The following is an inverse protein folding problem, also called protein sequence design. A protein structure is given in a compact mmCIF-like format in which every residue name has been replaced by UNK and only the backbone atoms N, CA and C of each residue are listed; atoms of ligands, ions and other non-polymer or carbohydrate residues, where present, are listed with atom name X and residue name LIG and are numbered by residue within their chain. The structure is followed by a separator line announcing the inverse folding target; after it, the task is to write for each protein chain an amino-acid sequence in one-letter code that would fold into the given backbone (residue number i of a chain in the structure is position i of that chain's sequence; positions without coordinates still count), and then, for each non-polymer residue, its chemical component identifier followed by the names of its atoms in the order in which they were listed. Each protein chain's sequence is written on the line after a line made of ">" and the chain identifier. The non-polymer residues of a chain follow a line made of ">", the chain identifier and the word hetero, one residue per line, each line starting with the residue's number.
data_IF_612693091307
#
_entry.id   IF_612693091307
#
_cell.length_a   1.000
_cell.length_b   1.000
_cell.length_c   1.000
_cell.angle_alpha   90.00
_cell.angle_beta   90.00
_cell.angle_gamma   90.00
#
_symmetry.space_group_name_H-M   'P 1'
#
loop_
_entity.id
_entity.type
_entity.pdbx_description
1 polymer ?
#
# COMPACT_ATOMS: atom_id res chain seq x y z
N UNK A 1 20.30 11.91 -12.12
CA UNK A 1 19.37 11.37 -10.89
C UNK A 1 18.38 12.09 -10.22
N UNK A 2 17.07 11.51 -10.16
CA UNK A 2 15.82 12.04 -9.80
C UNK A 2 15.88 11.52 -8.59
N UNK A 3 15.53 12.39 -7.66
CA UNK A 3 15.43 13.19 -6.23
C UNK A 3 13.84 12.74 -5.31
N UNK A 4 14.11 11.83 -4.48
CA UNK A 4 12.94 11.59 -3.46
C UNK A 4 13.09 13.04 -3.12
N UNK A 5 12.10 14.10 -2.82
CA UNK A 5 11.67 14.45 -2.04
C UNK A 5 11.33 14.33 -0.47
N UNK A 6 11.59 15.00 0.32
CA UNK A 6 11.52 14.25 1.99
C UNK A 6 12.61 14.51 2.84
N UNK A 7 12.28 13.17 4.17
CA UNK A 7 13.54 13.12 5.00
C UNK A 7 14.57 12.19 4.71
N UNK A 8 16.14 12.49 4.82
CA UNK A 8 16.80 11.29 4.68
C UNK A 8 16.24 10.15 6.21
N UNK A 9 16.70 8.81 5.47
CA UNK A 9 16.14 8.06 6.28
C UNK A 9 17.54 6.99 6.26
N UNK A 10 18.23 7.40 7.32
CA UNK A 10 19.97 6.59 7.42
C UNK A 10 19.64 4.81 8.04
N UNK A 11 18.74 4.74 8.60
CA UNK A 11 18.21 3.36 9.16
C UNK A 11 17.32 2.65 8.37
N UNK A 12 17.37 2.96 7.36
CA UNK A 12 16.54 2.51 6.03
C UNK A 12 16.91 0.99 5.97
N UNK A 13 15.95 0.15 5.86
CA UNK A 13 16.55 -1.07 5.68
C UNK A 13 17.21 -1.68 4.44
N UNK A 14 18.07 -2.16 4.04
CA UNK A 14 18.92 -2.36 2.93
C UNK A 14 19.88 -3.61 2.51
N UNK A 15 19.43 -4.22 1.20
CA UNK A 15 20.24 -5.55 0.30
C UNK A 15 20.55 -4.77 -0.85
N UNK A 16 21.82 -4.86 -0.98
CA UNK A 16 22.43 -4.36 -2.22
C UNK A 16 22.00 -5.70 -3.63
N UNK A 17 21.36 -5.37 -4.28
CA UNK A 17 21.20 -5.80 -5.37
C UNK A 17 21.80 -7.23 -5.95
N UNK A 18 21.38 -8.38 -5.87
CA UNK A 18 22.22 -9.69 -6.34
C UNK A 18 22.96 -9.46 -7.25
N UNK A 19 23.97 -10.42 -7.18
CA UNK A 19 24.53 -10.20 -9.16
C UNK A 19 24.20 -11.36 -9.93
N UNK A 20 24.02 -10.55 -10.72
CA UNK A 20 23.43 -10.66 -12.21
C UNK A 20 21.57 -10.70 -12.17
N UNK A 21 21.03 -9.79 -11.03
CA UNK A 21 19.44 -9.51 -11.47
C UNK A 21 19.18 -8.44 -11.85
N UNK A 22 18.74 -8.63 -13.22
CA UNK A 22 18.16 -7.39 -14.24
C UNK A 22 16.67 -6.83 -13.78
N UNK A 23 16.60 -7.20 -12.49
CA UNK A 23 15.18 -6.68 -12.21
C UNK A 23 15.27 -5.57 -11.40
N UNK A 24 14.38 -4.15 -11.72
CA UNK A 24 14.15 -3.43 -11.44
C UNK A 24 13.75 -3.38 -9.19
N UNK A 25 13.60 -4.51 -8.95
CA UNK A 25 12.98 -4.76 -7.97
C UNK A 25 13.37 -6.04 -7.55
N UNK A 26 14.71 -5.99 -6.23
CA UNK A 26 14.91 -7.12 -6.24
C UNK A 26 14.91 -7.92 -4.21
N UNK A 27 13.94 -9.17 -4.38
CA UNK A 27 13.73 -9.25 -3.12
C UNK A 27 14.45 -9.27 -1.50
N UNK A 28 14.37 -9.49 -0.73
CA UNK A 28 15.02 -9.61 0.15
C UNK A 28 15.77 -10.80 0.41
N UNK A 29 16.97 -11.48 0.77
CA UNK A 29 17.42 -12.59 0.70
C UNK A 29 16.58 -13.94 2.03
N UNK A 30 16.29 -12.95 3.01
CA UNK A 30 15.85 -13.65 4.01
C UNK A 30 14.08 -13.33 4.26
N UNK A 31 13.49 -13.16 2.88
CA UNK A 31 11.94 -13.05 3.19
C UNK A 31 11.69 -14.64 3.53
N UNK A 32 10.65 -14.84 4.23
CA UNK A 32 9.28 -13.58 4.58
C UNK A 32 9.83 -12.76 6.17
N UNK A 33 9.40 -11.61 5.95
CA UNK A 33 9.90 -11.12 7.33
C UNK A 33 9.05 -10.74 8.45
N UNK A 34 7.77 -11.71 7.88
CA UNK A 34 7.14 -12.06 9.01
C UNK A 34 6.14 -13.12 8.51
N UNK A 35 6.56 -14.06 9.36
CA UNK A 35 5.48 -15.70 9.54
C UNK A 35 4.19 -15.80 9.64
N UNK A 36 3.49 -17.14 9.41
CA UNK A 36 2.36 -17.13 10.13
C UNK A 36 2.31 -16.90 11.11
N UNK A 37 2.79 -17.51 12.38
CA UNK A 37 3.33 -17.64 13.19
C UNK A 37 3.76 -16.48 14.70
N UNK A 38 3.79 -15.72 14.03
CA UNK A 38 4.83 -14.99 14.63
C UNK A 38 3.85 -13.65 15.86
N UNK A 39 2.72 -14.62 15.55
CA UNK A 39 1.61 -13.79 17.13
C UNK A 39 0.80 -14.88 17.28
N UNK A 40 0.38 -15.46 18.65
CA UNK A 40 -0.02 -16.33 18.54
C UNK A 40 -1.10 -16.53 18.33
N UNK A 41 -2.14 -15.25 17.85
CA UNK A 41 -3.40 -15.29 17.42
C UNK A 41 -3.45 -15.44 16.18
N UNK A 42 -2.75 -15.07 14.90
CA UNK A 42 -2.80 -14.79 14.05
C UNK A 42 -2.25 -16.17 13.20
N UNK A 43 -3.42 -16.30 12.25
CA UNK A 43 -3.44 -17.46 11.15
C UNK A 43 -2.46 -17.21 9.68
N UNK A 44 -2.42 -15.56 9.92
CA UNK A 44 -1.83 -14.57 8.87
C UNK A 44 -1.52 -13.47 9.23
N UNK A 45 -0.02 -12.82 9.19
CA UNK A 45 0.11 -11.84 8.96
C UNK A 45 0.73 -10.89 7.77
N UNK A 46 0.11 -10.04 7.11
CA UNK A 46 0.32 -9.67 6.07
C UNK A 46 0.07 -8.33 4.94
N UNK A 47 0.06 -7.80 4.40
CA UNK A 47 -0.35 -5.82 4.05
C UNK A 47 0.00 -5.36 5.25
N UNK A 48 1.23 -5.08 5.15
CA UNK A 48 1.74 -3.94 6.54
C UNK A 48 1.93 -2.96 6.19
N UNK A 49 1.23 -1.53 6.83
CA UNK A 49 1.69 -0.31 7.00
C UNK A 49 2.68 -0.18 7.55
N UNK A 50 4.53 0.41 7.37
CA UNK A 50 5.15 0.86 8.17
C UNK A 50 6.12 2.27 7.77
N UNK A 51 5.55 2.74 8.73
CA UNK A 51 6.69 4.35 8.93
C UNK A 51 7.57 5.04 9.87
N UNK A 52 8.30 5.53 9.45
CA UNK A 52 9.65 6.25 10.33
C UNK A 52 8.51 6.44 12.11
N UNK A 53 9.16 6.30 13.31
CA UNK A 53 8.65 6.54 14.87
C UNK A 53 9.64 6.36 15.26
N UNK A 54 10.07 7.59 15.82
CA UNK A 54 10.97 7.86 17.45
C UNK A 54 12.24 7.90 16.47
N UNK A 55 13.24 6.69 17.13
CA UNK A 55 14.29 6.22 17.13
C UNK A 55 14.06 5.00 15.93
N UNK A 56 13.13 4.46 15.38
CA UNK A 56 13.11 3.03 14.69
C UNK A 56 11.55 3.64 13.87
N UNK A 57 10.83 2.28 14.04
CA UNK A 57 9.85 2.43 12.80
C UNK A 57 8.63 2.05 14.19
N UNK A 58 7.29 2.14 13.23
CA UNK A 58 5.90 1.76 13.64
C UNK A 58 5.04 1.27 12.45
N UNK A 59 4.38 0.29 12.70
CA UNK A 59 3.36 -0.31 11.77
C UNK A 59 2.03 -0.66 12.06
N UNK A 60 1.10 -0.96 11.04
CA UNK A 60 -0.06 -1.04 11.18
C UNK A 60 -0.30 -2.40 10.66
N UNK A 61 -0.32 -3.49 10.97
CA UNK A 61 -0.35 -5.09 10.84
C UNK A 61 -2.32 -5.77 10.17
N UNK A 62 -2.25 -5.73 8.87
CA UNK A 62 -3.71 -6.72 8.71
C UNK A 62 -3.03 -8.19 9.30
N UNK A 63 -3.95 -8.94 10.55
CA UNK A 63 -3.84 -9.97 11.01
C UNK A 63 -5.27 -10.53 10.73
N UNK A 64 -4.78 -12.38 10.17
CA UNK A 64 -6.11 -12.81 9.62
C UNK A 64 -6.13 -13.81 11.08
N UNK A 65 -6.97 -14.16 12.28
CA UNK A 65 -6.85 -14.34 13.05
C UNK A 65 -7.20 -16.03 12.41
N UNK A 66 -6.58 -17.45 13.63
CA UNK A 66 -7.19 -18.56 13.71
C UNK A 66 -8.71 -18.92 13.66
N UNK A 67 -9.44 -17.53 13.66
CA UNK A 67 -11.15 -17.81 13.28
C UNK A 67 -11.48 -16.88 12.47
N UNK A 68 -10.68 -16.88 11.38
CA UNK A 68 -10.82 -15.80 10.09
C UNK A 68 -11.28 -15.05 9.89
N UNK A 69 -11.51 -13.95 11.19
CA UNK A 69 -11.34 -12.64 11.25
C UNK A 69 -10.53 -11.64 11.11
N UNK A 70 -11.07 -10.78 10.20
CA UNK A 70 -9.61 -9.86 9.89
C UNK A 70 -9.17 -8.77 10.94
N UNK A 71 -8.71 -8.34 11.29
CA UNK A 71 -8.46 -7.22 12.04
C UNK A 71 -6.86 -6.34 11.92
N UNK A 72 -6.51 -5.01 12.48
CA UNK A 72 -5.40 -4.33 12.51
C UNK A 72 -4.64 -4.17 13.91
N UNK A 73 -3.55 -4.34 13.75
CA UNK A 73 -2.51 -4.85 14.76
C UNK A 73 -1.46 -3.76 14.80
N UNK A 74 -1.54 -3.13 16.08
CA UNK A 74 0.30 -2.64 16.26
C UNK A 74 1.29 -2.72 16.10
N UNK A 75 2.49 -2.77 15.64
CA UNK A 75 3.98 -3.09 15.89
C UNK A 75 5.07 -2.37 15.61
N UNK A 76 5.90 -2.58 16.74
CA UNK A 76 7.08 -1.66 16.42
C UNK A 76 8.74 -2.11 16.39
N UNK A 77 9.81 -1.27 15.58
CA UNK A 77 10.55 -2.38 15.48
C UNK A 77 11.85 -1.27 15.47
N UNK A 78 13.36 -1.60 15.39
CA UNK A 78 14.60 -1.48 15.75
C UNK A 78 15.26 -0.62 14.28
N UNK A 79 15.07 -2.05 13.34
CA UNK A 79 15.79 -2.03 12.36
C UNK A 79 14.55 -1.80 10.90
N UNK A 80 13.32 -2.39 11.44
CA UNK A 80 12.28 -2.34 10.11
C UNK A 80 11.99 -3.69 9.79
N UNK A 81 12.81 -4.68 10.00
CA UNK A 81 13.05 -6.38 9.60
C UNK A 81 12.07 -7.08 10.86
N UNK A 82 12.40 -6.93 12.02
CA UNK A 82 11.77 -7.60 13.39
C UNK A 82 11.20 -7.00 13.96
N UNK A 83 9.97 -7.68 13.79
CA UNK A 83 8.54 -6.42 14.27
C UNK A 83 8.08 -6.91 15.91
N UNK A 84 7.77 -6.44 16.62
CA UNK A 84 7.36 -6.48 17.70
C UNK A 84 5.82 -6.51 17.72
N UNK A 85 4.62 -7.28 17.50
CA UNK A 85 3.91 -7.18 16.63
C UNK A 85 2.43 -7.32 17.98
N UNK A 86 1.35 -6.30 18.57
CA UNK A 86 0.22 -6.10 19.43
C UNK A 86 -0.32 -7.81 19.25
N UNK A 87 -0.55 -8.36 20.62
CA UNK A 87 -1.40 -9.59 20.55
C UNK A 87 -2.81 -9.19 20.00
N UNK A 88 -2.98 -8.14 20.82
CA UNK A 88 -4.68 -7.18 20.60
C UNK A 88 -4.82 -6.39 19.70
N UNK A 89 -6.19 -6.49 18.94
CA UNK A 89 -5.82 -5.35 17.93
C UNK A 89 -6.39 -4.21 18.37
N UNK A 90 -6.18 -2.83 17.21
CA UNK A 90 -6.26 -1.24 17.33
C UNK A 90 -8.07 -1.34 18.15
N UNK A 91 -7.70 -0.75 19.32
CA UNK A 91 -8.80 -0.30 19.06
C UNK A 91 -8.86 1.58 19.26
N UNK A 92 -10.22 1.87 18.48
CA UNK A 92 -10.13 2.75 18.16
C UNK A 92 -11.29 4.20 19.07
N UNK A 93 -11.06 4.95 19.67
CA UNK A 93 -11.78 5.62 20.09
C UNK A 93 -12.35 7.01 18.56
N UNK A 94 -13.60 6.90 19.20
CA UNK A 94 -14.54 7.57 18.36
C UNK A 94 -15.78 8.72 18.76
N UNK A 95 -16.10 9.43 18.51
CA UNK A 95 -17.23 10.42 18.90
C UNK A 95 -18.26 9.36 18.58
N UNK A 96 -18.81 9.29 17.75
CA UNK A 96 -20.52 8.52 17.28
C UNK A 96 -19.61 6.90 17.35
N UNK A 97 -20.20 6.31 18.25
CA UNK A 97 -20.57 4.36 17.87
C UNK A 97 -20.81 4.11 16.82
N UNK A 98 -21.72 4.44 15.81
CA UNK A 98 -22.26 4.44 14.32
C UNK A 98 -21.03 3.99 13.63
N UNK A 99 -20.14 4.93 13.56
CA UNK A 99 -18.66 4.99 12.73
C UNK A 99 -16.98 3.56 13.43
N UNK A 100 -17.50 3.51 14.69
CA UNK A 100 -16.21 2.95 15.38
C UNK A 100 -17.01 1.56 15.02
N UNK A 101 -18.23 1.23 14.69
CA UNK A 101 -19.33 -0.02 15.01
C UNK A 101 -18.53 -0.59 13.64
N UNK A 102 -17.52 -1.89 13.68
CA UNK A 102 -17.30 -2.42 12.46
C UNK A 102 -17.51 -4.15 12.35
N UNK A 103 -17.36 -4.62 11.61
CA UNK A 103 -17.57 -5.87 10.78
C UNK A 103 -16.33 -6.43 10.58
N UNK A 104 -15.08 -5.92 9.99
CA UNK A 104 -14.13 -6.29 9.43
C UNK A 104 -12.87 -5.04 9.73
N UNK A 105 -11.62 -5.11 9.46
CA UNK A 105 -10.60 -4.27 9.67
C UNK A 105 -9.45 -4.94 8.70
N UNK A 106 -9.30 -4.38 7.60
CA UNK A 106 -7.75 -5.04 6.17
C UNK A 106 -7.44 -4.16 5.59
N UNK A 107 -6.24 -4.46 5.17
CA UNK A 107 -5.09 -3.60 4.22
C UNK A 107 -4.85 -2.31 4.69
N UNK A 108 -4.13 -1.63 6.18
CA UNK A 108 -3.99 -0.63 6.42
C UNK A 108 -3.21 0.63 5.26
N UNK A 109 -3.14 1.23 5.60
CA UNK A 109 -2.27 2.29 4.72
C UNK A 109 -1.72 3.35 6.10
N UNK A 110 -0.76 3.69 6.27
CA UNK A 110 -0.41 4.60 7.29
C UNK A 110 0.76 5.61 6.41
N UNK A 111 0.34 7.15 7.21
CA UNK A 111 1.38 8.67 6.25
C UNK A 111 1.35 9.34 7.51
N UNK A 112 2.37 9.92 7.28
CA UNK A 112 2.39 11.36 8.42
C UNK A 112 2.07 12.44 7.59
N UNK A 113 1.00 13.32 8.17
CA UNK A 113 1.24 14.24 7.49
C UNK A 113 0.70 15.71 8.93
N UNK A 114 1.13 16.75 8.21
CA UNK A 114 1.63 17.90 9.49
C UNK A 114 1.64 17.71 10.62
N UNK A 115 0.76 16.85 11.73
CA UNK A 115 1.41 16.97 13.08
C UNK A 115 1.54 15.34 13.63
N UNK A 116 0.48 14.56 12.37
CA UNK A 116 0.05 13.74 12.96
C UNK A 116 0.21 12.22 11.57
N UNK A 117 -0.21 10.71 12.56
CA UNK A 117 -0.24 9.96 11.17
C UNK A 117 -1.51 9.40 11.15
N UNK A 118 -1.79 9.38 9.80
CA UNK A 118 -3.12 8.90 9.46
C UNK A 118 -3.05 7.90 8.68
N UNK A 119 -4.00 7.11 9.68
CA UNK A 119 -3.96 5.26 8.88
C UNK A 119 -5.54 5.17 7.88
N UNK A 120 -5.62 4.95 7.44
CA UNK A 120 -6.77 4.55 6.51
C UNK A 120 -6.56 2.54 6.06
N UNK A 121 -8.10 2.43 6.14
CA UNK A 121 -8.29 1.04 6.17
C UNK A 121 -9.38 0.66 5.21
N UNK A 122 -9.39 -0.30 4.80
CA UNK A 122 -10.49 -0.89 4.03
C UNK A 122 -11.69 -1.64 5.36
N UNK A 123 -12.37 -0.83 5.55
CA UNK A 123 -13.51 -0.69 6.95
C UNK A 123 -14.75 -1.90 6.40
N UNK A 124 -15.16 -2.63 7.35
CA UNK A 124 -16.88 -3.42 7.34
C UNK A 124 -17.86 -2.21 7.52
N UNK A 125 -18.74 -1.72 6.70
CA UNK A 125 -19.72 -1.23 6.96
C UNK A 125 -20.90 -0.97 5.86
N UNK A 126 -21.76 -1.80 6.45
CA UNK A 126 -22.44 -2.29 5.60
C UNK A 126 -22.46 -2.79 3.98
N UNK A 127 -21.02 -3.22 3.88
CA UNK A 127 -20.05 -3.56 3.02
C UNK A 127 -18.45 -2.61 2.56
N UNK A 128 -17.68 -2.73 1.89
CA UNK A 128 -16.03 -2.49 2.45
C UNK A 128 -16.37 -1.06 2.12
N UNK A 129 -15.70 0.09 2.79
CA UNK A 129 -15.37 1.23 2.73
C UNK A 129 -14.03 1.46 2.86
N UNK A 130 -14.10 2.63 3.22
CA UNK A 130 -12.50 3.28 3.43
C UNK A 130 -12.60 3.79 4.90
N UNK A 131 -11.89 3.32 6.24
CA UNK A 131 -11.86 3.98 7.25
C UNK A 131 -11.11 5.01 7.25
N UNK A 132 -10.98 5.90 8.14
CA UNK A 132 -9.90 7.07 8.33
C UNK A 132 -9.91 7.17 9.73
N UNK A 133 -8.80 7.15 10.27
CA UNK A 133 -8.37 7.39 11.26
C UNK A 133 -6.81 7.74 11.67
N UNK A 134 -6.43 8.25 12.91
CA UNK A 134 -5.38 8.78 12.79
C UNK A 134 -4.05 8.85 14.25
N UNK A 135 -3.87 9.00 14.51
CA UNK A 135 -2.73 8.44 15.89
C UNK A 135 -1.25 9.51 15.81
N UNK A 136 -0.94 9.61 17.67
CA UNK A 136 0.41 10.50 17.44
C UNK A 136 1.13 9.72 18.13
N UNK A 137 1.01 8.17 18.47
CA UNK A 137 2.13 7.87 19.07
C UNK A 137 1.74 5.83 19.00
N UNK A 138 0.63 5.67 18.43
CA UNK A 138 0.75 4.00 17.89
C UNK A 138 0.21 3.49 19.17
N UNK A 139 -0.22 4.33 20.09
CA UNK A 139 -1.09 3.42 21.30
C UNK A 139 -2.56 3.98 21.15
N UNK A 140 -2.90 5.50 21.08
CA UNK A 140 -4.35 5.95 21.12
C UNK A 140 -4.42 6.02 19.58
N UNK A 141 -5.50 5.58 18.98
CA UNK A 141 -6.31 5.37 17.21
C UNK A 141 -7.46 5.99 17.77
N UNK A 142 -7.63 7.28 16.97
CA UNK A 142 -9.29 8.26 16.81
C UNK A 142 -9.47 8.18 15.69
N UNK A 143 -10.41 7.26 15.14
CA UNK A 143 -11.54 6.95 13.98
C UNK A 143 -12.02 8.21 13.66
N UNK A 144 -11.72 8.41 12.52
CA UNK A 144 -13.05 9.93 11.84
C UNK A 144 -13.56 9.10 11.04
N UNK A 145 -14.43 9.91 10.29
CA UNK A 145 -15.94 9.53 9.54
C UNK A 145 -15.17 8.62 8.21
N UNK A 146 -16.18 7.41 7.90
CA UNK A 146 -15.53 6.94 6.48
C UNK A 146 -15.42 7.98 5.63
N UNK A 147 -14.53 7.51 4.81
CA UNK A 147 -14.04 8.34 3.43
C UNK A 147 -14.93 8.51 2.61
N UNK A 148 -15.77 6.94 2.30
CA UNK A 148 -16.91 7.01 0.93
C UNK A 148 -17.97 6.43 1.63
N UNK A 149 -18.85 6.19 0.63
CA UNK A 149 -19.83 4.89 0.95
C UNK A 149 -19.26 3.48 0.16
N UNK A 150 -20.04 2.92 0.42
CA UNK A 150 -19.60 1.37 0.00
C UNK A 150 -20.10 1.05 -1.46
N UNK A 151 -19.10 0.66 -2.13
CA UNK A 151 -17.69 -0.02 -2.30
C UNK A 151 -16.55 0.41 -2.94
N UNK A 152 -16.29 0.68 -1.89
CA UNK A 152 -14.89 1.28 -2.03
C UNK A 152 -13.37 0.87 -1.04
N UNK A 153 -12.34 0.72 -2.01
CA UNK A 153 -11.03 -0.26 -1.57
C UNK A 153 -9.38 1.12 -1.72
N UNK A 154 -8.49 0.35 -0.84
CA UNK A 154 -7.65 0.53 -1.23
C UNK A 154 -7.13 2.02 -1.01
N UNK A 155 -7.41 2.92 -0.10
CA UNK A 155 -7.62 4.00 0.23
C UNK A 155 -6.31 4.60 0.40
N UNK A 156 -5.50 5.43 -0.15
CA UNK A 156 -3.86 5.98 0.12
C UNK A 156 -4.24 7.46 -0.60
N UNK A 157 -4.06 7.78 1.21
CA UNK A 157 -3.49 9.55 1.69
C UNK A 157 -1.86 9.81 0.57
N UNK A 158 -1.91 11.05 0.24
CA UNK A 158 -1.13 11.26 -0.28
C UNK A 158 -0.16 12.25 1.29
N UNK A 159 1.46 12.18 1.18
CA UNK A 159 1.84 12.95 2.22
C UNK A 159 1.73 14.16 2.70
N UNK A 160 1.55 14.73 1.69
CA UNK A 160 0.63 16.40 2.53
C UNK A 160 -0.35 16.99 1.32
N UNK A 161 -0.78 18.19 2.00
CA UNK A 161 -1.79 18.43 0.96
C UNK A 161 -1.37 19.03 -0.28
N UNK A 162 -2.20 18.94 -1.31
CA UNK A 162 -1.63 19.75 -2.68
C UNK A 162 -2.78 20.52 -3.36
N UNK A 163 -2.10 22.15 -3.39
CA UNK A 163 -3.16 23.09 -3.60
C UNK A 163 -4.07 23.58 -2.16
N UNK A 164 -3.70 23.11 -1.05
CA UNK A 164 -4.24 23.05 0.17
C UNK A 164 -5.42 21.99 0.15
N UNK A 165 -5.72 21.08 -0.25
CA UNK A 165 -6.36 19.98 -0.47
C UNK A 165 -5.66 18.61 0.23
N UNK A 166 -6.13 17.81 1.13
CA UNK A 166 -5.79 16.39 1.06
C UNK A 166 -6.55 15.46 -0.19
N UNK A 167 -5.60 14.87 -0.49
CA UNK A 167 -5.91 14.24 -1.42
C UNK A 167 -6.10 12.44 -1.31
N UNK A 168 -6.60 11.48 -1.68
CA UNK A 168 -6.57 10.63 -1.29
C UNK A 168 -6.87 9.15 -3.02
N UNK A 169 -6.07 8.47 -3.43
CA UNK A 169 -5.97 7.43 -4.04
C UNK A 169 -6.95 6.66 -3.57
N UNK A 170 -8.17 6.12 -4.54
CA UNK A 170 -8.90 4.81 -4.08
C UNK A 170 -9.45 3.91 -5.69
N UNK A 171 -9.76 2.69 -5.18
CA UNK A 171 -10.19 1.84 -6.14
C UNK A 171 -11.96 1.78 -5.76
N UNK A 172 -13.14 2.35 -6.31
CA UNK A 172 -14.61 2.13 -6.07
C UNK A 172 -14.37 0.15 -7.04
N UNK A 173 -14.99 -0.37 -6.02
CA UNK A 173 -15.18 -1.99 -6.30
C UNK A 173 -16.47 -2.34 -6.43
N UNK A 174 -17.42 -2.92 -6.98
CA UNK A 174 -18.37 -3.59 -7.33
C UNK A 174 -18.07 -5.09 -7.11
N UNK A 175 -19.55 -5.56 -6.94
CA UNK A 175 -19.43 -7.24 -7.17
C UNK A 175 -20.29 -7.64 -7.55
N UNK A 176 -21.29 -6.76 -8.59
CA UNK A 176 -22.11 -6.62 -9.22
C UNK A 176 -22.03 -6.75 -11.00
N UNK A 177 -23.08 -6.36 -11.96
CA UNK A 177 -23.21 -6.25 -13.03
C UNK A 177 -21.80 -5.41 -13.79
N UNK A 178 -21.55 -4.18 -12.86
CA UNK A 178 -20.23 -3.61 -13.35
C UNK A 178 -19.05 -3.64 -12.72
N UNK A 179 -17.96 -4.64 -12.99
CA UNK A 179 -16.64 -4.75 -12.43
C UNK A 179 -16.05 -3.64 -12.51
N UNK A 180 -15.56 -2.67 -11.20
CA UNK A 180 -14.97 -1.63 -11.45
C UNK A 180 -13.47 -1.98 -10.58
N UNK A 181 -12.49 -1.72 -11.71
CA UNK A 181 -11.22 -1.80 -11.13
C UNK A 181 -10.31 -0.66 -11.80
N UNK A 182 -10.70 0.38 -11.24
CA UNK A 182 -9.76 2.12 -11.88
C UNK A 182 -9.15 2.68 -10.77
N UNK A 183 -8.12 3.28 -10.82
CA UNK A 183 -7.93 4.22 -9.74
C UNK A 183 -8.40 5.48 -10.00
N UNK A 184 -8.89 6.00 -8.83
CA UNK A 184 -9.74 7.09 -8.84
C UNK A 184 -8.91 8.15 -7.63
N UNK A 185 -8.88 9.23 -7.78
CA UNK A 185 -8.66 10.23 -6.75
C UNK A 185 -9.53 11.06 -6.66
N UNK A 186 -9.19 11.26 -5.27
CA UNK A 186 -10.71 11.95 -4.09
C UNK A 186 -9.77 13.41 -3.82
N UNK A 187 -10.43 14.71 -3.46
CA UNK A 187 -10.11 15.46 -2.67
C UNK A 187 -11.06 15.74 -1.42
N UNK A 188 -10.36 16.15 -0.23
CA UNK A 188 -11.07 17.14 0.87
C UNK A 188 -10.27 18.36 1.60
N UNK A 189 -11.23 18.94 2.06
CA UNK A 189 -10.41 19.99 3.01
C UNK A 189 -10.29 19.91 4.07
N UNK A 190 -10.35 18.64 4.89
CA UNK A 190 -10.55 18.19 6.15
C UNK A 190 -10.49 16.88 6.90
N UNK A 191 -10.23 16.12 5.60
CA UNK A 191 -10.54 14.33 5.74
C UNK A 191 -11.69 13.89 6.11
N UNK A 192 -12.55 14.72 6.17
CA UNK A 192 -14.35 14.02 6.24
C UNK A 192 -15.09 14.29 5.05
N UNK A 193 -15.19 15.32 4.33
CA UNK A 193 -15.62 15.56 3.36
C UNK A 193 -14.62 15.25 1.82
N UNK A 194 -15.27 14.39 1.44
CA UNK A 194 -14.65 14.35 -0.24
C UNK A 194 -15.09 14.05 -0.91
N UNK A 195 -14.55 14.94 -2.29
CA UNK A 195 -15.51 15.33 -3.39
C UNK A 195 -14.21 15.50 -4.30
N UNK A 196 -14.54 16.34 -5.56
CA UNK A 196 -13.81 16.05 -6.96
C UNK A 196 -12.97 15.27 -7.27
N UNK A 197 -13.90 14.18 -7.38
CA UNK A 197 -13.75 13.13 -7.66
C UNK A 197 -12.75 12.90 -9.11
N UNK A 198 -11.60 12.52 -9.58
CA UNK A 198 -11.28 12.49 -10.80
C UNK A 198 -10.57 10.68 -11.46
N UNK A 199 -11.06 10.23 -12.25
CA UNK A 199 -10.27 9.13 -12.81
C UNK A 199 -8.91 9.49 -12.94
N UNK A 200 -8.08 8.83 -12.42
CA UNK A 200 -6.55 8.67 -12.89
C UNK A 200 -6.25 7.32 -13.56
N UNK A 201 -6.09 6.33 -13.69
CA UNK A 201 -5.91 5.45 -14.41
C UNK A 201 -6.71 4.01 -14.41
N UNK A 202 -7.06 3.36 -15.88
CA UNK A 202 -7.62 2.17 -15.65
C UNK A 202 -7.00 0.93 -15.83
N UNK A 203 -7.70 -0.13 -16.06
CA UNK A 203 -6.89 -1.58 -16.61
C UNK A 203 -6.79 -1.56 -17.77
N UNK A 204 -5.58 -2.43 -17.82
CA UNK A 204 -5.65 -2.35 -19.38
C UNK A 204 -4.96 -3.80 -19.83
N UNK A 205 -5.49 -4.36 -20.79
CA UNK A 205 -5.19 -5.70 -21.46
C UNK A 205 -4.50 -5.78 -22.68
N UNK A 206 -4.21 -4.42 -23.19
CA UNK A 206 -3.27 -5.06 -24.47
C UNK A 206 -1.99 -5.82 -24.32
N UNK A 207 -1.81 -6.86 -24.89
CA UNK A 207 -0.26 -7.54 -24.94
C UNK A 207 0.15 -7.52 -23.89
N UNK A 208 1.75 -7.12 -23.79
CA UNK A 208 2.42 -7.88 -22.30
C UNK A 208 2.36 -6.86 -21.55
N UNK A 209 0.76 -5.81 -21.28
CA UNK A 209 0.45 -5.29 -20.05
C UNK A 209 -0.87 -6.39 -19.51
N UNK A 210 -0.92 -7.25 -20.18
CA UNK A 210 -2.73 -7.95 -19.63
C UNK A 210 -2.59 -8.39 -18.36
N UNK A 211 -1.22 -8.79 -17.21
CA UNK A 211 -1.02 -8.52 -15.76
C UNK A 211 -1.78 -7.85 -15.32
N UNK A 212 -2.15 -6.75 -15.46
CA UNK A 212 -3.47 -5.57 -15.05
C UNK A 212 -4.66 -5.13 -15.96
N UNK A 213 -5.13 -6.28 -16.56
CA UNK A 213 -6.45 -6.43 -17.23
C UNK A 213 -7.67 -6.55 -16.66
N UNK A 214 -7.92 -6.71 -15.20
CA UNK A 214 -8.83 -6.86 -14.48
C UNK A 214 -9.30 -5.73 -13.31
N UNK A 215 -7.94 -5.68 -12.63
CA UNK A 215 -8.24 -4.52 -11.95
C UNK A 215 -6.68 -3.87 -11.39
N UNK A 216 -6.65 -2.81 -11.53
CA UNK A 216 -5.30 -1.84 -10.24
C UNK A 216 -6.22 -1.54 -9.37
N UNK A 217 -5.25 -1.07 -8.31
CA UNK A 217 -5.00 -0.43 -7.07
C UNK A 217 -4.10 0.40 -6.52
N UNK A 218 -3.76 1.08 -5.96
CA UNK A 218 -2.78 2.04 -5.70
C UNK A 218 -2.25 0.83 -4.29
N UNK A 219 -1.24 0.83 -4.27
CA UNK A 219 -0.12 0.64 -3.21
C UNK A 219 0.28 1.10 -1.95
N UNK A 220 1.52 1.75 -1.67
CA UNK A 220 2.10 2.58 -0.69
C UNK A 220 1.73 3.53 -0.83
N UNK A 221 1.78 4.56 -0.23
CA UNK A 221 1.40 6.25 -0.05
C UNK A 221 2.36 6.95 -0.88
N UNK A 222 2.25 7.49 -1.99
CA UNK A 222 2.95 8.15 -3.16
C UNK A 222 4.33 8.47 -2.96
N UNK A 223 5.37 8.36 -3.31
CA UNK A 223 6.58 9.12 -2.44
C UNK A 223 6.66 10.25 -3.97
N UNK A 224 7.13 11.44 -3.10
CA UNK A 224 7.21 12.72 -3.83
C UNK A 224 8.52 12.47 -4.32
N UNK A 225 8.49 12.87 -5.90
CA UNK A 225 10.13 13.00 -6.55
C UNK A 225 10.21 13.98 -7.10
N UNK A 226 10.96 15.14 -7.89
CA UNK A 226 11.30 15.85 -8.93
C UNK A 226 10.76 15.58 -9.44
N UNK A 227 9.84 14.82 -10.66
CA UNK A 227 9.75 14.49 -11.81
C UNK A 227 8.34 14.04 -11.45
N UNK A 228 7.81 13.98 -10.16
CA UNK A 228 6.08 13.82 -10.11
C UNK A 228 6.23 12.86 -9.31
N UNK A 229 5.13 12.55 -8.77
CA UNK A 229 4.69 11.62 -7.86
C UNK A 229 4.88 10.07 -7.91
N UNK A 230 5.32 9.31 -7.60
CA UNK A 230 6.11 8.17 -7.94
C UNK A 230 4.98 6.94 -7.03
N UNK A 231 3.91 6.55 -7.81
CA UNK A 231 3.22 5.70 -7.44
C UNK A 231 3.32 4.19 -7.77
N UNK A 232 3.56 3.55 -6.72
CA UNK A 232 3.77 2.20 -6.50
C UNK A 232 2.13 1.57 -6.16
N UNK A 233 2.09 0.35 -7.78
CA UNK A 233 0.85 0.19 -7.78
C UNK A 233 0.44 -1.41 -7.61
N UNK A 234 -0.90 -2.08 -8.01
CA UNK A 234 -0.77 -3.61 -8.28
C UNK A 234 -1.95 -3.54 -9.40
N UNK A 235 -1.39 -4.72 -9.98
CA UNK A 235 -2.17 -4.97 -11.24
C UNK A 235 -2.86 -6.41 -11.27
N UNK A 236 -4.25 -6.65 -11.45
CA UNK A 236 -4.74 -7.99 -11.24
C UNK A 236 -5.17 -8.37 -12.80
N UNK A 237 -4.57 -9.86 -12.97
CA UNK A 237 -5.06 -10.49 -14.06
C UNK A 237 -5.52 -12.22 -13.59
N UNK A 238 -7.32 -12.33 -14.09
CA UNK A 238 -7.61 -13.27 -14.27
C UNK A 238 -6.91 -14.72 -14.88
N UNK A 239 -6.89 -16.28 -14.16
CA UNK A 239 -6.43 -17.12 -14.76
C UNK A 239 -7.30 -17.78 -14.50
N UNK A 240 -7.23 -19.22 -14.99
CA UNK A 240 -7.86 -20.58 -15.23
C UNK A 240 -8.32 -21.03 -13.18
N UNK A 241 -7.13 -20.77 -12.59
CA UNK A 241 -6.90 -21.22 -11.49
C UNK A 241 -6.94 -19.92 -10.35
N UNK A 242 -7.29 -18.81 -10.88
CA UNK A 242 -7.66 -17.90 -9.88
C UNK A 242 -7.05 -16.30 -10.39
N UNK A 243 -6.72 -15.54 -9.66
CA UNK A 243 -6.23 -14.38 -9.50
C UNK A 243 -4.42 -14.49 -9.60
N UNK A 244 -3.94 -13.23 -10.06
CA UNK A 244 -2.61 -13.03 -9.93
C UNK A 244 -2.42 -11.47 -10.42
N UNK A 245 -1.54 -11.32 -9.02
CA UNK A 245 -1.17 -10.20 -8.16
C UNK A 245 0.31 -9.49 -9.07
N UNK A 246 0.59 -8.76 -9.50
CA UNK A 246 1.56 -8.30 -9.49
C UNK A 246 1.67 -6.73 -9.31
N UNK A 247 3.14 -6.22 -9.11
CA UNK A 247 3.85 -4.78 -8.51
C UNK A 247 3.98 -4.33 -9.98
N UNK A 248 3.60 -3.34 -10.50
CA UNK A 248 3.80 -1.99 -11.03
C UNK A 248 4.24 -0.76 -11.00
N UNK A 249 4.70 0.36 -11.55
CA UNK A 249 4.84 1.81 -11.32
C UNK A 249 4.14 2.99 -12.18
N UNK A 250 3.56 3.82 -11.75
CA UNK A 250 3.27 4.97 -12.19
C UNK A 250 3.90 6.74 -11.83
N UNK A 251 3.79 7.84 -12.81
CA UNK A 251 4.32 8.88 -12.03
C UNK A 251 3.02 9.93 -12.61
N UNK A 252 2.64 10.49 -11.32
CA UNK A 252 1.58 11.20 -11.45
C UNK A 252 2.41 12.79 -11.56
N UNK A 253 1.44 13.29 -12.15
CA UNK A 253 2.06 15.31 -11.99
C UNK A 253 1.83 15.29 -10.29
N UNK A 254 2.43 16.42 -10.18
CA UNK A 254 2.84 16.97 -8.96
C UNK A 254 1.52 18.11 -8.25
N UNK A 255 1.07 18.85 -9.02
CA UNK A 255 0.38 19.29 -8.76
C UNK A 255 -1.34 19.55 -9.02
N UNK A 256 -1.16 18.28 -10.14
CA UNK A 256 -2.49 17.49 -10.48
C UNK A 256 -2.14 16.27 -10.65
N UNK A 257 -2.54 15.44 -9.59
CA UNK A 257 -1.74 13.69 -9.62
C UNK A 257 -3.01 12.79 -9.93
N UNK A 258 -4.48 13.36 -10.54
CA UNK A 258 -4.84 12.90 -11.71
C UNK A 258 -4.51 12.63 -13.05
N UNK A 259 -3.50 13.47 -12.73
CA UNK A 259 -2.29 12.88 -14.54
C UNK A 259 -1.31 12.52 -14.61
N UNK A 260 -1.92 11.40 -15.42
CA UNK A 260 -0.56 10.22 -15.53
C UNK A 260 0.51 10.51 -16.36
N UNK A 261 1.60 10.48 -15.97
CA UNK A 261 2.49 11.71 -16.87
C UNK A 261 3.21 10.20 -17.55
N UNK A 262 3.97 8.80 -17.04
CA UNK A 262 4.51 7.23 -17.06
C UNK A 262 3.56 6.59 -16.63
N UNK A 263 3.55 5.36 -16.84
CA UNK A 263 3.55 4.23 -16.20
C UNK A 263 4.02 3.16 -16.85
N UNK A 264 4.80 2.22 -16.30
CA UNK A 264 4.96 0.55 -16.89
C UNK A 264 4.42 0.06 -17.24
N UNK A 265 5.04 -0.50 -18.77
CA UNK A 265 4.18 -1.45 -19.12
C UNK A 265 4.36 -3.04 -18.79
N UNK A 266 5.34 -3.35 -18.36
CA UNK A 266 5.98 -4.40 -17.86
C UNK A 266 5.87 -4.53 -16.03
N UNK A 267 5.47 -5.75 -15.44
CA UNK A 267 5.75 -5.54 -14.15
C UNK A 267 6.88 -5.70 -13.42
N UNK A 268 6.95 -4.99 -12.53
CA UNK A 268 8.64 -4.95 -11.50
C UNK A 268 8.26 -6.05 -10.78
N UNK A 269 7.41 -6.57 -10.21
CA UNK A 269 7.40 -7.98 -8.98
C UNK A 269 6.20 -8.63 -9.78
N UNK A 270 6.33 -10.22 -9.48
CA UNK A 270 5.54 -11.28 -9.99
C UNK A 270 5.63 -11.91 -9.17
N UNK A 271 4.46 -12.92 -8.59
CA UNK A 271 4.63 -14.08 -7.57
C UNK A 271 5.77 -15.47 -7.63
N UNK A 272 6.82 -15.31 -8.07
CA UNK A 272 7.86 -16.43 -8.01
C UNK A 272 8.71 -17.33 -6.96
N UNK A 273 8.64 -17.01 -5.88
CA UNK A 273 8.98 -17.62 -4.47
C UNK A 273 7.79 -18.83 -4.04
N UNK A 274 7.92 -19.54 -3.78
CA UNK A 274 7.12 -20.69 -2.84
C UNK A 274 6.33 -19.95 -2.18
N UNK A 275 6.28 -19.09 -0.62
CA UNK A 275 5.76 -17.88 -0.02
C UNK A 275 4.96 -17.27 -0.92
N UNK A 276 5.08 -16.50 -2.21
CA UNK A 276 3.98 -15.99 -3.09
C UNK A 276 3.39 -16.51 -4.00
N UNK A 277 3.77 -17.78 -4.36
CA UNK A 277 2.60 -18.65 -4.93
C UNK A 277 1.62 -19.79 -4.37
N UNK A 278 2.08 -20.24 -2.99
CA UNK A 278 1.08 -20.91 -1.72
C UNK A 278 1.01 -20.23 -0.56
N UNK A 279 -0.21 -20.23 -0.43
CA UNK A 279 -0.70 -19.32 0.91
C UNK A 279 -2.77 -19.21 1.10
N UNK A 280 -3.06 -18.45 1.58
CA UNK A 280 -4.63 -18.35 1.66
C UNK A 280 -4.77 -17.61 0.41
N UNK A 281 -4.67 -17.35 -0.06
CA UNK A 281 -4.64 -16.78 -1.64
C UNK A 281 -3.22 -16.50 -2.53
N UNK A 282 -3.17 -17.69 -3.25
CA UNK A 282 -2.10 -18.31 -3.86
C UNK A 282 -1.87 -17.23 -5.26
N UNK A 283 -1.14 -17.03 -5.55
CA UNK A 283 0.01 -15.97 -6.65
C UNK A 283 -0.43 -14.50 -6.16
N UNK A 284 0.15 -13.95 -5.15
CA UNK A 284 0.28 -12.77 -4.91
C UNK A 284 1.59 -11.87 -4.28
N UNK A 285 1.53 -11.01 -4.82
CA UNK A 285 2.46 -9.63 -4.18
C UNK A 285 1.75 -8.63 -3.97
N UNK A 286 1.20 -8.29 -2.94
CA UNK A 286 0.68 -6.98 -2.61
C UNK A 286 1.35 -5.62 -2.09
N UNK A 287 1.83 -4.54 -2.78
CA UNK A 287 2.86 -3.78 -2.56
C UNK A 287 1.78 -3.16 -1.01
N UNK A 288 2.25 -2.51 0.12
CA UNK A 288 1.33 -1.69 1.09
C UNK A 288 2.51 -0.49 1.60
N UNK A 289 3.50 -1.23 1.87
CA UNK A 289 4.27 0.34 2.27
C UNK A 289 5.58 0.38 1.45
N UNK A 290 5.91 1.58 1.61
CA UNK A 290 7.33 2.02 0.91
C UNK A 290 8.10 2.93 1.70
N UNK A 291 8.99 2.75 2.46
CA UNK A 291 10.02 3.43 2.69
C UNK A 291 10.80 4.15 1.70
N UNK A 292 11.31 5.37 1.93
CA UNK A 292 12.11 6.09 1.46
C UNK A 292 13.14 6.82 1.64
N UNK A 293 14.18 6.55 1.21
CA UNK A 293 15.40 7.85 1.96
C UNK A 293 15.58 8.68 0.47
N UNK A 294 15.59 10.09 1.14
CA UNK A 294 15.78 11.62 0.07
C UNK A 294 17.37 11.60 -0.40
N UNK A 295 18.14 11.16 0.58
CA UNK A 295 19.96 11.20 0.44
C UNK A 295 20.43 10.17 -0.48
N UNK A 296 19.73 8.79 -0.27
CA UNK A 296 20.42 7.91 -1.86
C UNK A 296 19.37 7.48 -2.40
N UNK A 297 18.12 8.19 -2.51
CA UNK A 297 17.17 7.24 -3.41
C UNK A 297 16.77 6.00 -3.02
N UNK A 298 17.07 5.29 -2.29
CA UNK A 298 16.75 3.73 -1.93
C UNK A 298 15.17 3.75 -1.41
N UNK A 299 14.75 2.61 -1.50
CA UNK A 299 13.25 2.16 -1.23
C UNK A 299 13.15 1.20 -0.99
N UNK A 300 12.30 0.74 0.46
CA UNK A 300 12.25 -0.25 0.90
C UNK A 300 10.90 -0.98 0.71
N UNK A 301 10.40 -1.82 -0.14
CA UNK A 301 8.81 -2.33 -0.52
C UNK A 301 8.17 -3.17 0.77
N UNK A 302 7.17 -3.40 1.53
CA UNK A 302 6.86 -4.01 1.74
C UNK A 302 5.41 -4.60 0.96
N UNK A 303 5.27 -5.62 1.37
CA UNK A 303 4.67 -6.41 0.28
C UNK A 303 3.95 -7.73 1.02
N UNK A 304 2.21 -7.98 0.95
CA UNK A 304 1.77 -9.48 1.47
C UNK A 304 2.05 -10.27 0.13
N UNK A 305 2.44 -11.41 0.57
CA UNK A 305 2.85 -12.69 -0.11
C UNK A 305 1.85 -13.81 0.04
N UNK A 306 1.27 -14.71 -0.99
CA UNK A 306 0.26 -15.10 -0.57
C UNK A 306 -1.29 -14.82 0.23
N UNK A 307 -1.33 -14.05 0.51
CA UNK A 307 -2.24 -13.36 2.01
C UNK A 307 -2.00 -14.10 3.28
N UNK A 308 -0.40 -14.02 2.96
CA UNK A 308 -0.38 -15.01 4.53
C UNK A 308 1.03 -14.64 5.18
N UNK A 309 1.56 -13.76 4.62
CA UNK A 309 3.17 -13.47 5.08
C UNK A 309 3.50 -12.23 4.51
N UNK A 310 4.29 -11.61 4.80
CA UNK A 310 4.88 -9.86 4.98
C UNK A 310 6.43 -10.52 4.20
N UNK A 311 6.89 -9.96 3.35
CA UNK A 311 8.02 -9.61 2.52
C UNK A 311 8.27 -8.53 2.79
N UNK A 312 9.66 -8.35 2.09
CA UNK A 312 10.69 -7.27 2.08
C UNK A 312 11.19 -6.96 0.56
N UNK A 313 11.43 -6.17 -0.19
CA UNK A 313 12.17 -6.19 -1.37
C UNK A 313 12.50 -4.49 -1.67
N UNK A 314 13.22 -4.37 -3.08
CA UNK A 314 14.49 -3.00 -2.75
C UNK A 314 14.24 -2.50 -4.12
N UNK A 315 14.53 -1.43 -4.02
CA UNK A 315 14.58 -0.72 -5.44
C UNK A 315 15.40 0.96 -5.51
N UNK A 316 15.85 0.99 -6.26
CA UNK A 316 15.61 2.63 -6.19
C UNK A 316 15.22 4.03 -6.96
N UNK A 317 15.02 5.02 -6.38
CA UNK A 317 14.16 5.42 -7.63
C UNK A 317 14.23 6.00 -8.96
N UNK A 318 15.43 5.96 -8.79
CA UNK A 318 16.22 6.16 -10.77
C UNK A 318 15.69 4.39 -11.29
N UNK A 319 15.96 3.49 -10.52
CA UNK A 319 15.46 2.32 -11.14
C UNK A 319 13.65 2.25 -11.50
N UNK A 320 13.37 2.90 -10.45
CA UNK A 320 11.75 2.56 -11.18
C UNK A 320 11.37 3.54 -12.12
N UNK A 321 12.11 5.13 -12.32
CA UNK A 321 11.84 5.78 -13.17
C UNK A 321 12.57 5.61 -14.48
N UNK A 322 13.97 4.80 -14.60
CA UNK A 322 14.47 4.34 -15.32
C UNK A 322 13.80 3.36 -16.28
N UNK A 323 13.12 2.19 -15.53
CA UNK A 323 12.48 1.12 -16.29
C UNK A 323 10.94 2.07 -16.43
N UNK A 324 10.30 2.58 -15.94
CA UNK A 324 8.89 3.42 -17.29
C UNK A 324 9.53 4.08 -18.19
N UNK A 325 10.55 4.91 -18.17
CA UNK A 325 11.16 5.65 -19.71
C UNK A 325 11.63 4.31 -20.65
N UNK A 326 12.38 3.37 -19.88
CA UNK A 326 12.81 2.12 -20.95
C UNK A 326 11.74 1.09 -21.60
N UNK A 327 10.48 1.53 -20.81
CA UNK A 327 9.39 0.24 -20.93
C UNK A 327 8.13 1.25 -20.75
N UNK A 328 7.65 2.35 -21.51
CA UNK A 328 6.66 2.94 -21.26
C UNK A 328 5.42 1.98 -21.84
N UNK A 329 3.82 2.69 -21.24
CA UNK A 329 2.95 1.81 -21.86
C UNK A 329 2.02 3.52 -22.20
N UNK A 330 2.52 4.20 -21.25
CA UNK A 330 2.13 5.33 -21.77
C UNK A 330 2.75 6.88 -21.39
#
# INVERSE_FOLDING_TARGET
>A
MSKIIGNALPGIPWQERPEGCDKPVWRYSQNPIIGRHDTPIANSIFNSAVVPFGDGYAGVFRCDSLSVSMDIFVGFSKDAIHWDISHEPITFVGEDPEVTKREYRYDPRVVWIEDRYYVTWCNGYHGPTIGVGYTFDFKTFYQMENAFLPYNRNGVLFPRKINGRYMMLSRPSDTGHTPFGDIFLSQSPDLEYWGHHRFVMGTYGGDFSAWQSMKIGPGPCPIETDEGWLLIYHGVLRTCSGYVYRMGCALLDLEEPWKVKQRSRYYLLAPEELYEQNGDVPNVVFPCAALADAETGRIAIYYGCADTVTGLAFTTVDELLGWMKKYPLI
#
